data_IF_549563936153
#
_entry.id   IF_549563936153
#
_cell.length_a   1.000
_cell.length_b   1.000
_cell.length_c   1.000
_cell.angle_alpha   90.00
_cell.angle_beta   90.00
_cell.angle_gamma   90.00
#
_symmetry.space_group_name_H-M   'P 1'
#
loop_
_entity.id
_entity.type
_entity.pdbx_description
1 polymer ?
#
# COMPACT_ATOMS: atom_id res chain seq x y z
N UNK A 1 -11.97 -8.37 3.06
CA UNK A 1 -13.06 -8.58 3.43
C UNK A 1 -14.57 -7.94 3.36
N UNK A 2 -14.31 -6.82 4.03
CA UNK A 2 -15.01 -6.22 4.19
C UNK A 2 -14.82 -4.44 4.40
N UNK A 3 -14.94 -3.29 3.98
CA UNK A 3 -14.33 -1.70 3.55
C UNK A 3 -14.87 -1.14 4.90
N UNK A 4 -15.89 -1.80 5.76
CA UNK A 4 -16.49 -0.95 7.43
C UNK A 4 -15.59 -1.58 8.46
N UNK A 5 -14.12 -2.67 8.15
CA UNK A 5 -13.22 -2.20 9.43
C UNK A 5 -12.82 -1.66 9.63
N UNK A 6 -12.29 -0.51 8.51
CA UNK A 6 -11.49 0.96 8.35
C UNK A 6 -11.44 1.33 9.88
N UNK A 7 -10.62 1.64 10.19
CA UNK A 7 -10.53 2.42 11.60
C UNK A 7 -9.61 3.98 11.37
N UNK A 8 -8.74 4.54 10.51
CA UNK A 8 -8.78 5.56 9.65
C UNK A 8 -9.39 5.87 8.39
N UNK A 9 -10.23 6.51 8.48
CA UNK A 9 -10.35 6.46 6.93
C UNK A 9 -9.60 7.72 6.39
N UNK A 10 -8.47 8.45 6.48
CA UNK A 10 -7.88 8.49 5.95
C UNK A 10 -6.66 8.50 5.39
N UNK A 11 -6.18 7.09 5.79
CA UNK A 11 -5.25 5.95 4.86
C UNK A 11 -6.02 5.23 4.67
N UNK A 12 -7.51 4.91 5.22
CA UNK A 12 -7.95 3.54 4.70
C UNK A 12 -7.70 2.60 5.22
N UNK A 13 -6.84 2.70 6.50
CA UNK A 13 -6.63 1.46 7.04
C UNK A 13 -7.30 0.88 8.48
N UNK A 14 -7.29 -0.30 8.80
CA UNK A 14 -7.74 -1.07 10.23
C UNK A 14 -6.40 -0.69 10.83
N UNK A 15 -5.76 0.16 12.25
CA UNK A 15 -5.31 0.16 12.98
C UNK A 15 -5.70 -0.87 14.28
N UNK A 16 -5.13 -1.80 14.93
CA UNK A 16 -5.62 -2.34 16.19
C UNK A 16 -4.31 -2.16 16.89
N UNK A 17 -4.52 -2.06 18.01
CA UNK A 17 -3.60 -1.41 19.19
C UNK A 17 -3.42 -2.90 20.29
N UNK A 18 -2.27 -3.41 20.37
CA UNK A 18 -2.50 -4.61 21.22
C UNK A 18 -3.52 -5.83 21.07
N UNK A 19 -3.91 -6.04 19.92
CA UNK A 19 -4.82 -7.25 19.35
C UNK A 19 -4.62 -8.58 19.80
N UNK A 20 -5.16 -9.19 19.80
CA UNK A 20 -5.62 -10.84 20.18
C UNK A 20 -5.62 -11.15 18.75
N UNK A 21 -4.88 -12.50 18.16
CA UNK A 21 -4.97 -12.80 16.73
C UNK A 21 -5.30 -14.22 16.68
N UNK A 22 -6.90 -14.72 16.16
CA UNK A 22 -6.98 -15.83 15.60
C UNK A 22 -6.62 -16.30 14.34
N UNK A 23 -5.90 -17.51 14.58
CA UNK A 23 -5.75 -18.14 13.69
C UNK A 23 -6.27 -19.30 12.91
N UNK A 24 -7.20 -19.51 12.42
CA UNK A 24 -7.93 -20.35 12.23
C UNK A 24 -8.16 -21.32 10.84
N UNK A 25 -8.01 -22.38 10.28
CA UNK A 25 -7.74 -22.98 8.94
C UNK A 25 -8.91 -22.78 8.26
N UNK A 26 -10.22 -22.90 8.90
CA UNK A 26 -11.74 -23.04 8.02
C UNK A 26 -12.71 -21.75 7.65
N UNK A 27 -13.00 -22.27 6.74
CA UNK A 27 -14.29 -21.11 6.38
C UNK A 27 -15.45 -21.00 7.86
N UNK A 28 -15.18 -19.08 8.39
CA UNK A 28 -16.18 -18.98 9.32
C UNK A 28 -17.88 -18.38 9.07
N UNK A 29 -19.01 -19.19 8.82
CA UNK A 29 -19.52 -18.40 8.28
C UNK A 29 -21.40 -17.91 9.42
N UNK A 30 -20.88 -18.95 10.84
CA UNK A 30 -22.03 -18.74 11.76
C UNK A 30 -20.89 -18.09 12.86
N UNK A 31 -22.05 -17.14 13.42
CA UNK A 31 -21.10 -16.36 14.31
C UNK A 31 -21.33 -17.05 15.62
N UNK A 32 -22.38 -17.96 15.93
CA UNK A 32 -22.20 -19.23 17.28
C UNK A 32 -20.65 -19.50 17.81
N UNK A 33 -20.42 -19.91 16.96
CA UNK A 33 -18.87 -21.20 16.90
C UNK A 33 -17.89 -19.59 17.32
N UNK A 34 -17.70 -18.79 17.73
CA UNK A 34 -17.30 -17.12 17.43
C UNK A 34 -17.64 -16.43 18.83
N UNK A 35 -18.67 -16.35 19.31
CA UNK A 35 -19.40 -16.41 20.09
C UNK A 35 -18.57 -16.55 21.65
N UNK A 36 -17.66 -17.45 21.85
CA UNK A 36 -17.38 -17.90 23.49
C UNK A 36 -15.63 -16.98 22.98
N UNK A 37 -15.19 -17.27 21.63
CA UNK A 37 -13.74 -16.72 22.14
C UNK A 37 -14.16 -14.87 21.81
N UNK A 38 -15.19 -14.57 20.78
CA UNK A 38 -15.52 -12.75 21.32
C UNK A 38 -15.78 -12.34 22.84
N UNK A 39 -16.51 -12.88 23.09
CA UNK A 39 -16.94 -12.58 24.88
C UNK A 39 -15.57 -12.71 25.64
N UNK A 40 -14.90 -13.36 25.86
CA UNK A 40 -13.86 -13.42 26.78
C UNK A 40 -12.74 -12.68 25.78
N UNK A 41 -12.59 -11.62 24.93
CA UNK A 41 -11.70 -11.18 24.33
C UNK A 41 -11.92 -9.46 24.27
N UNK A 42 -13.39 -9.33 24.45
CA UNK A 42 -14.41 -8.20 25.02
C UNK A 42 -13.99 -7.70 26.00
N UNK A 43 -14.42 -9.09 27.38
CA UNK A 43 -13.92 -8.90 28.43
C UNK A 43 -12.71 -8.02 29.20
N UNK A 44 -11.10 -8.50 27.98
CA UNK A 44 -10.18 -7.63 28.42
C UNK A 44 -10.16 -6.14 28.10
N UNK A 45 -11.54 -6.05 26.87
CA UNK A 45 -10.76 -5.03 26.48
C UNK A 45 -9.87 -4.72 25.12
N UNK A 46 -9.60 -5.61 24.67
CA UNK A 46 -8.38 -5.35 23.36
C UNK A 46 -9.35 -5.81 21.73
N UNK A 47 -8.56 -5.47 20.73
CA UNK A 47 -9.15 -5.56 19.81
C UNK A 47 -8.62 -6.93 19.37
N UNK A 48 -9.91 -7.83 18.26
CA UNK A 48 -8.82 -8.87 17.80
C UNK A 48 -9.03 -9.24 16.19
N UNK A 49 -8.03 -9.15 15.57
CA UNK A 49 -7.70 -9.96 14.18
C UNK A 49 -8.24 -11.31 14.31
N UNK A 50 -8.97 -11.70 13.00
CA UNK A 50 -9.50 -13.11 12.67
C UNK A 50 -8.92 -13.58 11.29
N UNK A 51 -8.07 -14.34 11.31
CA UNK A 51 -7.62 -14.89 9.81
C UNK A 51 -7.99 -16.21 9.72
N UNK A 52 -8.78 -16.53 9.15
CA UNK A 52 -9.11 -17.59 8.51
C UNK A 52 -9.14 -17.91 7.07
N UNK A 53 -9.59 -18.93 6.30
CA UNK A 53 -9.63 -19.43 4.88
C UNK A 53 -10.60 -18.06 4.15
N UNK A 54 -11.72 -18.17 4.97
CA UNK A 54 -13.32 -16.85 4.52
C UNK A 54 -13.61 -16.62 6.05
N UNK A 55 -14.06 -15.84 5.56
CA UNK A 55 -14.84 -15.13 6.87
C UNK A 55 -16.39 -14.61 6.30
N UNK A 56 -17.39 -15.16 5.77
CA UNK A 56 -18.84 -14.91 5.58
C UNK A 56 -20.42 -14.76 6.58
N UNK A 57 -20.93 -14.72 5.50
CA UNK A 57 -22.26 -15.08 6.01
C UNK A 57 -22.84 -13.85 7.19
N UNK A 58 -23.79 -14.54 8.07
CA UNK A 58 -24.01 -14.27 9.05
C UNK A 58 -22.57 -13.58 10.41
N UNK A 59 -21.70 -14.53 10.18
CA UNK A 59 -20.20 -14.17 10.80
C UNK A 59 -19.81 -12.87 10.57
N UNK A 60 -19.70 -12.61 9.61
CA UNK A 60 -19.10 -11.46 8.27
C UNK A 60 -19.87 -9.91 8.60
N UNK A 61 -21.46 -10.66 8.40
CA UNK A 61 -22.50 -9.38 8.74
C UNK A 61 -22.12 -9.20 10.55
N UNK A 62 -22.14 -9.72 11.22
CA UNK A 62 -22.26 -9.34 12.58
C UNK A 62 -20.90 -8.66 13.44
N UNK A 63 -20.01 -8.85 12.65
CA UNK A 63 -18.46 -8.38 13.10
C UNK A 63 -18.61 -6.66 12.74
N UNK A 64 -19.10 -6.97 11.15
CA UNK A 64 -19.31 -5.72 10.17
C UNK A 64 -20.01 -4.69 11.51
N UNK A 65 -21.15 -5.15 11.73
CA UNK A 65 -22.49 -4.30 12.53
C UNK A 65 -21.60 -4.08 13.79
N UNK A 66 -21.08 -5.16 14.57
CA UNK A 66 -20.83 -4.43 15.89
C UNK A 66 -18.94 -3.48 15.97
N UNK A 67 -18.67 -3.62 15.02
CA UNK A 67 -17.58 -2.59 14.80
C UNK A 67 -17.80 -1.43 14.44
N UNK A 68 -18.81 -1.08 13.64
CA UNK A 68 -19.33 0.44 13.21
C UNK A 68 -20.51 0.53 14.21
N UNK A 69 -20.74 -0.03 15.30
CA UNK A 69 -21.56 0.34 16.70
C UNK A 69 -20.38 1.05 17.48
N UNK A 70 -19.19 0.76 17.09
CA UNK A 70 -17.90 1.29 18.29
C UNK A 70 -17.78 -0.29 19.53
N UNK A 71 -18.90 -1.07 19.80
CA UNK A 71 -18.92 -2.12 20.70
C UNK A 71 -17.38 -2.61 20.87
N UNK A 72 -17.33 -3.22 19.47
CA UNK A 72 -16.14 -3.98 19.58
C UNK A 72 -15.32 -3.59 18.46
N UNK A 73 -13.77 -3.19 18.49
CA UNK A 73 -12.78 -3.23 17.28
C UNK A 73 -12.48 -4.70 17.27
N UNK A 74 -12.75 -5.11 15.76
CA UNK A 74 -12.09 -6.30 15.18
C UNK A 74 -11.66 -6.17 13.36
N UNK A 75 -11.43 -6.60 12.78
CA UNK A 75 -11.08 -7.11 11.21
C UNK A 75 -11.03 -8.22 11.24
N UNK A 76 -11.34 -9.02 10.17
CA UNK A 76 -11.17 -10.51 9.72
C UNK A 76 -10.72 -10.24 8.16
N UNK A 77 -9.36 -10.83 7.91
CA UNK A 77 -8.56 -11.12 6.85
C UNK A 77 -8.87 -12.24 6.28
N UNK A 78 -8.42 -12.21 5.72
CA UNK A 78 -8.25 -14.23 4.85
C UNK A 78 -7.39 -14.90 4.67
N UNK A 79 -6.45 -16.03 5.27
CA UNK A 79 -5.32 -16.55 5.22
C UNK A 79 -4.34 -16.32 4.16
N UNK A 80 -3.31 -16.22 4.72
CA UNK A 80 -2.31 -16.45 3.31
C UNK A 80 -2.11 -17.18 2.30
N UNK A 81 -2.51 -17.40 1.55
CA UNK A 81 -1.86 -18.61 -0.14
C UNK A 81 -2.35 -19.61 0.29
N UNK A 82 -2.33 -20.77 -0.35
CA UNK A 82 -3.62 -21.97 -0.28
C UNK A 82 -3.09 -23.10 -0.80
N UNK A 83 -4.02 -24.45 -0.79
CA UNK A 83 -3.67 -25.45 -0.17
C UNK A 83 -2.55 -25.52 1.76
N UNK A 84 -1.37 -26.35 0.74
CA UNK A 84 -0.22 -26.89 2.09
C UNK A 84 0.54 -25.56 2.53
N UNK A 85 0.55 -24.48 1.67
CA UNK A 85 1.19 -23.27 1.92
C UNK A 85 -0.08 -22.68 2.84
N UNK A 86 -0.69 -22.35 2.64
CA UNK A 86 -1.92 -21.53 3.47
C UNK A 86 -1.54 -22.23 5.21
N UNK A 87 -1.59 -23.19 5.45
CA UNK A 87 -1.25 -23.77 6.45
C UNK A 87 -0.05 -23.89 7.08
N UNK A 88 1.08 -23.76 6.12
CA UNK A 88 2.45 -23.47 6.61
C UNK A 88 2.16 -22.58 7.01
N UNK A 89 1.92 -21.40 6.27
CA UNK A 89 1.90 -19.55 6.87
C UNK A 89 1.32 -19.51 7.99
N UNK A 90 0.08 -20.42 7.90
CA UNK A 90 -0.79 -19.94 9.21
C UNK A 90 0.19 -20.19 10.26
N UNK A 91 0.60 -21.49 10.33
CA UNK A 91 1.77 -22.31 11.85
C UNK A 91 2.46 -21.22 11.64
N UNK A 92 3.05 -20.08 10.60
CA UNK A 92 4.84 -19.43 11.03
C UNK A 92 3.93 -17.97 11.85
N UNK A 93 2.82 -17.44 11.11
CA UNK A 93 1.70 -16.43 12.00
C UNK A 93 1.74 -16.87 13.55
N UNK A 94 1.12 -17.76 13.78
CA UNK A 94 0.55 -18.71 14.71
C UNK A 94 2.09 -18.12 15.72
N UNK A 95 3.63 -19.16 15.12
CA UNK A 95 4.61 -19.37 15.86
C UNK A 95 4.92 -17.80 16.02
N UNK A 96 4.87 -16.53 15.01
CA UNK A 96 5.52 -15.04 15.36
C UNK A 96 4.43 -14.47 16.38
N UNK A 97 3.02 -14.94 16.76
CA UNK A 97 2.42 -13.99 17.52
C UNK A 97 2.54 -14.96 19.26
N UNK A 98 2.92 -15.80 19.01
CA UNK A 98 2.84 -16.69 20.13
C UNK A 98 1.15 -17.52 20.73
N UNK A 99 0.25 -17.93 18.97
CA UNK A 99 -0.71 -18.28 19.64
C UNK A 99 -0.47 -19.61 18.89
N UNK A 100 -1.96 -20.06 18.90
CA UNK A 100 -2.32 -21.48 18.49
C UNK A 100 -2.66 -22.13 16.88
N UNK A 101 -2.13 -22.25 15.67
CA UNK A 101 -2.85 -22.70 14.53
C UNK A 101 -3.90 -23.44 14.54
N UNK A 102 -5.62 -23.03 14.48
CA UNK A 102 -6.59 -24.12 14.89
C UNK A 102 -6.47 -25.03 13.70
N UNK A 103 -5.74 -25.88 13.47
CA UNK A 103 -6.17 -26.93 12.19
C UNK A 103 -7.17 -28.29 12.27
N UNK A 104 -8.10 -28.22 11.73
CA UNK A 104 -9.20 -29.40 11.53
C UNK A 104 -8.98 -30.22 11.95
N UNK A 105 -7.41 -31.28 11.86
CA UNK A 105 -7.02 -32.26 11.96
C UNK A 105 -6.57 -32.49 12.97
N UNK A 106 -6.35 -31.35 14.46
CA UNK A 106 -5.93 -31.08 15.49
C UNK A 106 -7.75 -31.81 16.44
N UNK A 107 -8.80 -31.59 15.80
CA UNK A 107 -10.04 -32.14 16.41
C UNK A 107 -10.56 -31.05 17.55
N UNK A 108 -10.00 -29.88 17.56
CA UNK A 108 -10.47 -28.39 18.41
C UNK A 108 -11.26 -28.08 17.89
N UNK A 109 -12.37 -27.13 18.86
CA UNK A 109 -13.58 -26.83 18.14
C UNK A 109 -13.23 -25.17 18.64
N UNK A 110 -13.53 -24.20 17.65
CA UNK A 110 -13.50 -23.16 17.60
C UNK A 110 -14.18 -22.58 18.92
N UNK A 111 -15.35 -23.31 19.65
CA UNK A 111 -16.05 -22.89 20.78
C UNK A 111 -15.31 -23.16 21.53
N UNK A 112 -14.30 -24.07 21.68
CA UNK A 112 -13.43 -24.77 23.22
C UNK A 112 -12.55 -23.36 23.06
N UNK A 113 -12.01 -22.75 22.26
CA UNK A 113 -10.82 -21.74 22.27
C UNK A 113 -10.65 -20.75 23.70
N UNK A 114 -9.31 -20.95 24.15
CA UNK A 114 -8.96 -19.93 25.31
C UNK A 114 -7.86 -18.31 24.78
N UNK A 115 -8.23 -17.86 25.49
CA UNK A 115 -7.08 -16.51 25.82
C UNK A 115 -5.66 -16.98 25.14
N UNK A 116 -5.58 -17.96 25.51
CA UNK A 116 -4.04 -19.04 25.61
C UNK A 116 -3.80 -19.10 23.99
N UNK A 117 -4.81 -19.82 23.48
CA UNK A 117 -5.00 -20.23 22.14
C UNK A 117 -4.62 -19.08 21.11
N UNK A 118 -4.85 -17.96 21.80
CA UNK A 118 -4.82 -16.36 20.63
C UNK A 118 -3.59 -16.07 20.36
N UNK A 119 -2.89 -15.73 19.46
CA UNK A 119 -1.86 -14.97 19.70
C UNK A 119 -1.85 -13.12 20.02
N UNK A 120 -1.26 -12.92 19.90
CA UNK A 120 -0.51 -11.38 20.17
C UNK A 120 0.57 -10.67 19.39
N UNK A 121 0.02 -9.46 19.20
CA UNK A 121 0.97 -8.50 18.76
C UNK A 121 0.84 -7.49 19.15
N UNK A 122 1.78 -6.57 19.19
CA UNK A 122 1.69 -4.74 19.42
C UNK A 122 1.14 -4.07 18.74
N UNK A 123 0.78 -4.67 17.45
CA UNK A 123 0.42 -3.47 16.84
C UNK A 123 -0.01 -4.12 14.99
N UNK A 124 -1.24 -4.36 14.50
CA UNK A 124 -1.86 -5.29 13.29
C UNK A 124 -1.77 -3.69 12.73
N UNK A 125 -1.80 -3.62 11.31
CA UNK A 125 -1.99 -2.47 10.33
C UNK A 125 -3.08 -3.69 9.23
N UNK A 126 -4.32 -3.35 8.59
CA UNK A 126 -4.61 -4.05 7.58
C UNK A 126 -5.19 -2.92 6.42
N UNK A 127 -4.34 -3.15 5.49
CA UNK A 127 -4.86 -2.26 4.31
C UNK A 127 -5.88 -2.81 3.57
N UNK A 128 -6.66 -2.62 2.08
CA UNK A 128 -7.16 -2.93 1.46
C UNK A 128 -6.63 -4.61 0.70
N UNK A 129 -4.90 -4.81 0.46
CA UNK A 129 -4.51 -5.73 -0.51
C UNK A 129 -3.14 -6.67 0.78
N UNK A 130 -2.72 -5.74 1.86
CA UNK A 130 -2.42 -6.32 2.61
C UNK A 130 -2.48 -6.11 4.55
N UNK A 131 -2.16 -7.57 5.37
CA UNK A 131 -1.49 -7.01 6.82
C UNK A 131 -0.40 -7.26 7.30
N UNK A 132 -0.02 -6.23 8.01
CA UNK A 132 1.21 -6.00 8.99
C UNK A 132 0.76 -6.65 10.32
N UNK A 133 1.90 -7.23 10.67
CA UNK A 133 1.57 -7.68 12.29
C UNK A 133 3.11 -7.02 12.50
N UNK A 134 2.69 -6.26 13.51
CA UNK A 134 4.10 -5.40 14.15
C UNK A 134 4.44 -6.32 16.09
N UNK A 135 5.43 -6.89 15.55
CA UNK A 135 6.17 -7.21 17.29
C UNK A 135 5.22 -7.70 17.69
N UNK A 136 5.30 -9.57 17.02
CA UNK A 136 4.17 -10.17 17.66
C UNK A 136 5.19 -11.17 18.96
N UNK A 137 4.34 -11.52 19.59
CA UNK A 137 4.48 -12.14 21.24
C UNK A 137 4.93 -13.36 21.00
N UNK A 138 5.59 -14.15 19.75
CA UNK A 138 6.51 -15.23 19.76
C UNK A 138 7.59 -15.64 20.61
N UNK A 139 7.24 -16.58 21.22
CA UNK A 139 8.90 -17.12 21.73
C UNK A 139 10.65 -16.74 20.55
N UNK A 140 11.28 -16.14 21.05
CA UNK A 140 12.38 -16.38 20.29
C UNK A 140 13.08 -17.26 19.93
N UNK A 141 12.71 -18.52 20.54
CA UNK A 141 13.38 -19.80 20.06
C UNK A 141 12.83 -20.57 19.59
N UNK A 142 11.27 -20.69 19.50
CA UNK A 142 10.27 -21.03 18.55
C UNK A 142 10.21 -20.68 17.18
N UNK A 143 10.90 -18.95 17.12
CA UNK A 143 10.61 -18.31 15.46
C UNK A 143 12.27 -18.93 15.47
N UNK A 144 12.89 -18.87 15.83
CA UNK A 144 13.96 -19.51 15.58
C UNK A 144 14.36 -20.73 15.02
N UNK A 145 13.77 -21.86 16.07
CA UNK A 145 13.43 -23.12 15.46
C UNK A 145 12.77 -23.39 13.91
N UNK A 146 11.89 -22.09 14.30
CA UNK A 146 11.07 -22.29 12.38
C UNK A 146 11.63 -21.84 11.02
N UNK A 147 12.36 -20.79 11.65
CA UNK A 147 13.92 -20.63 10.37
C UNK A 147 14.59 -21.15 10.07
N UNK A 148 14.68 -22.05 11.52
CA UNK A 148 15.95 -23.00 11.00
C UNK A 148 15.73 -24.50 10.19
N UNK A 149 14.34 -24.79 10.59
CA UNK A 149 13.16 -25.48 9.27
C UNK A 149 13.18 -24.90 8.24
N UNK A 150 12.66 -23.64 8.02
CA UNK A 150 12.76 -23.84 6.70
C UNK A 150 14.01 -23.20 5.88
N UNK A 151 14.96 -23.56 6.58
CA UNK A 151 16.65 -23.32 6.07
C UNK A 151 16.46 -24.61 5.13
N UNK A 152 16.44 -25.77 6.29
CA UNK A 152 16.59 -27.15 5.80
C UNK A 152 15.61 -27.49 4.51
N UNK A 153 14.72 -27.26 4.56
CA UNK A 153 13.09 -27.46 3.54
C UNK A 153 13.83 -26.63 2.14
N UNK A 154 14.48 -25.50 2.34
CA UNK A 154 15.30 -25.05 1.77
C UNK A 154 15.83 -25.44 0.64
N UNK A 155 17.37 -26.20 1.03
CA UNK A 155 18.23 -26.90 1.39
C UNK A 155 18.45 -28.47 0.66
N UNK A 156 16.90 -28.77 0.73
CA UNK A 156 15.97 -30.40 0.57
C UNK A 156 15.87 -30.22 -0.64
N UNK A 157 14.77 -28.88 -0.76
CA UNK A 157 14.21 -29.06 -1.98
C UNK A 157 14.87 -28.98 -3.63
N UNK A 158 14.65 -30.03 -4.33
CA UNK A 158 15.19 -29.76 -5.66
C UNK A 158 14.74 -29.13 -6.64
N UNK A 159 13.49 -28.01 -6.40
CA UNK A 159 12.43 -27.52 -7.13
C UNK A 159 12.79 -26.44 -6.68
N UNK A 160 12.77 -25.25 -8.08
CA UNK A 160 13.28 -23.25 -7.59
C UNK A 160 12.14 -22.68 -7.39
N UNK A 161 10.80 -23.49 -8.13
CA UNK A 161 9.68 -23.15 -7.48
C UNK A 161 9.71 -22.82 -6.19
N UNK A 162 9.83 -24.29 -5.37
CA UNK A 162 9.22 -24.30 -3.82
C UNK A 162 10.74 -23.37 -2.66
N UNK A 163 11.52 -23.85 -3.61
CA UNK A 163 13.07 -22.66 -3.03
C UNK A 163 12.36 -21.23 -2.84
N UNK A 164 12.17 -20.73 -4.06
CA UNK A 164 11.61 -19.26 -4.05
C UNK A 164 10.65 -19.31 -3.33
N UNK A 165 9.69 -19.94 -2.74
CA UNK A 165 8.44 -19.57 -2.22
C UNK A 165 8.52 -19.69 -0.54
N UNK A 166 10.13 -21.05 -0.05
CA UNK A 166 10.46 -21.00 1.03
C UNK A 166 11.00 -19.91 1.39
N UNK A 167 12.02 -18.86 0.79
CA UNK A 167 12.94 -17.93 0.80
C UNK A 167 11.86 -17.04 1.19
N UNK A 168 10.71 -16.48 0.46
CA UNK A 168 9.79 -15.56 1.06
C UNK A 168 9.08 -15.80 2.23
N UNK A 169 9.09 -17.08 2.50
CA UNK A 169 8.34 -16.58 4.27
C UNK A 169 9.57 -16.96 4.70
N UNK A 170 10.48 -17.30 4.67
CA UNK A 170 11.95 -17.20 5.18
C UNK A 170 12.09 -15.78 5.65
N UNK A 171 11.77 -14.81 4.68
CA UNK A 171 12.33 -13.46 4.60
C UNK A 171 11.24 -12.91 5.65
N UNK A 172 10.18 -13.46 5.45
CA UNK A 172 9.09 -12.57 6.50
C UNK A 172 9.31 -13.09 7.79
N UNK A 173 9.91 -14.27 8.54
CA UNK A 173 10.22 -14.57 9.71
C UNK A 173 11.31 -14.40 10.11
N UNK A 174 12.01 -14.14 9.18
CA UNK A 174 13.56 -13.34 9.71
C UNK A 174 14.56 -11.73 9.43
N UNK A 175 13.27 -11.90 8.38
CA UNK A 175 12.90 -10.01 8.17
C UNK A 175 12.04 -9.35 9.44
N UNK A 176 12.85 -8.80 10.52
CA UNK A 176 12.51 -8.03 11.63
C UNK A 176 11.61 -6.99 10.40
N UNK A 177 10.71 -6.27 11.44
CA UNK A 177 9.89 -5.15 11.06
C UNK A 177 10.30 -3.99 11.46
N UNK A 178 10.98 -2.93 10.40
CA UNK A 178 11.94 -2.06 11.03
C UNK A 178 10.57 -0.96 11.30
N UNK A 179 10.54 -0.28 12.48
CA UNK A 179 9.85 1.00 12.99
C UNK A 179 10.67 2.19 12.85
N UNK A 180 10.18 3.43 12.30
CA UNK A 180 10.03 4.66 12.23
C UNK A 180 9.20 5.38 13.25
N UNK A 181 9.49 5.72 14.29
CA UNK A 181 9.15 6.75 15.11
C UNK A 181 9.52 7.95 14.79
N UNK A 182 8.53 9.00 14.60
CA UNK A 182 8.01 9.96 14.11
C UNK A 182 8.10 10.98 15.23
N UNK A 183 8.46 12.25 15.15
CA UNK A 183 8.59 12.79 16.86
C UNK A 183 8.00 14.37 15.75
N UNK A 184 7.25 15.41 16.16
CA UNK A 184 7.05 16.78 16.58
C UNK A 184 6.71 17.63 17.72
N UNK A 185 6.71 18.89 17.51
CA UNK A 185 6.23 19.74 18.59
C UNK A 185 4.99 20.25 18.48
N UNK A 186 3.91 19.50 17.87
CA UNK A 186 2.31 19.33 17.67
C UNK A 186 2.07 18.51 17.07
N UNK A 187 1.02 18.14 16.80
CA UNK A 187 0.08 17.10 16.26
C UNK A 187 0.09 17.44 14.80
N UNK A 188 -0.34 18.66 14.42
CA UNK A 188 -0.64 18.97 12.91
C UNK A 188 1.15 18.23 12.17
N UNK A 189 1.84 19.47 12.51
CA UNK A 189 3.70 18.69 12.48
C UNK A 189 3.80 17.40 12.58
N UNK A 190 3.40 16.58 13.46
CA UNK A 190 3.45 15.01 13.33
C UNK A 190 3.27 14.63 12.62
N UNK A 191 1.93 15.08 12.10
CA UNK A 191 1.44 13.65 10.75
C UNK A 191 1.90 14.29 9.62
N UNK A 192 1.90 15.99 9.12
CA UNK A 192 2.90 15.57 8.38
C UNK A 192 4.32 15.80 7.92
N UNK A 193 4.87 15.46 8.74
CA UNK A 193 6.61 14.50 8.97
C UNK A 193 6.40 13.53 8.52
N UNK A 194 5.06 12.73 9.45
CA UNK A 194 4.74 11.18 9.45
C UNK A 194 4.85 11.15 7.94
N UNK A 195 3.69 11.73 7.05
CA UNK A 195 3.12 11.48 5.77
C UNK A 195 4.71 11.78 4.54
N UNK A 196 5.49 12.62 5.06
CA UNK A 196 6.34 12.69 4.06
C UNK A 196 7.41 11.67 4.83
N UNK A 197 7.67 10.81 5.97
CA UNK A 197 8.53 9.47 6.40
C UNK A 197 8.34 8.74 5.04
N UNK A 198 6.65 8.41 5.28
CA UNK A 198 5.77 7.33 4.50
C UNK A 198 6.02 8.01 2.85
N UNK A 199 5.91 8.68 2.42
CA UNK A 199 6.30 9.15 0.83
C UNK A 199 7.71 8.84 0.71
N UNK A 200 8.52 9.02 1.45
CA UNK A 200 10.04 8.68 0.91
C UNK A 200 10.25 7.63 1.45
N UNK A 201 9.37 6.51 2.14
CA UNK A 201 9.77 5.23 1.52
C UNK A 201 9.24 4.35 1.04
N UNK A 202 8.07 4.88 0.44
CA UNK A 202 7.23 4.42 -0.87
C UNK A 202 8.41 4.51 -2.13
N UNK A 203 9.12 6.04 -2.33
CA UNK A 203 9.68 6.52 -3.19
C UNK A 203 11.02 5.78 -2.75
N UNK A 204 11.77 5.10 -2.27
CA UNK A 204 12.98 4.54 -2.29
C UNK A 204 12.41 2.79 -2.28
N UNK A 205 11.49 2.57 -2.00
CA UNK A 205 11.18 0.96 -2.61
C UNK A 205 11.21 1.20 -4.25
N UNK A 206 10.59 1.88 -4.66
CA UNK A 206 10.19 2.24 -6.30
C UNK A 206 11.53 2.74 -6.96
N UNK A 207 12.24 3.29 -6.09
CA UNK A 207 13.68 3.06 -6.59
C UNK A 207 14.46 2.06 -6.79
N UNK A 208 14.17 1.29 -5.71
CA UNK A 208 14.98 -0.15 -5.56
C UNK A 208 14.75 -1.01 -6.84
N UNK A 209 13.46 -0.98 -6.92
CA UNK A 209 12.67 -1.86 -8.23
C UNK A 209 13.15 -1.37 -9.28
N UNK A 210 12.62 -0.09 -9.89
CA UNK A 210 13.10 0.24 -11.37
C UNK A 210 13.92 1.15 -11.69
N UNK A 211 14.66 1.29 -10.91
CA UNK A 211 16.02 2.56 -10.45
C UNK A 211 15.37 3.96 -10.46
N UNK A 212 16.46 4.90 -10.88
CA UNK A 212 16.21 6.46 -10.57
C UNK A 212 16.53 6.79 -11.72
N UNK A 213 15.84 7.97 -12.28
CA UNK A 213 16.29 8.87 -13.27
C UNK A 213 16.49 10.42 -13.03
N UNK A 214 16.83 11.46 -13.44
CA UNK A 214 17.46 12.53 -13.22
C UNK A 214 15.16 13.24 -12.59
N UNK A 215 15.08 13.87 -12.15
CA UNK A 215 14.35 14.44 -11.50
C UNK A 215 13.95 15.71 -11.78
N UNK A 216 12.87 16.09 -11.66
CA UNK A 216 12.64 17.65 -11.64
C UNK A 216 11.43 18.17 -13.27
N UNK A 217 11.12 16.85 -13.43
CA UNK A 217 10.59 16.49 -14.95
C UNK A 217 11.30 16.44 -16.21
N UNK A 218 12.68 16.57 -15.90
CA UNK A 218 13.65 16.21 -16.96
C UNK A 218 13.48 14.82 -17.73
N UNK A 219 13.19 13.57 -17.03
CA UNK A 219 13.10 12.84 -17.88
C UNK A 219 12.04 12.78 -18.84
N UNK A 220 10.93 13.17 -18.41
CA UNK A 220 9.61 12.85 -19.35
C UNK A 220 9.95 13.62 -20.77
N UNK A 221 10.70 14.90 -20.55
CA UNK A 221 11.07 16.47 -21.48
C UNK A 221 12.22 15.74 -22.59
N UNK A 222 13.24 14.26 -21.71
CA UNK A 222 14.11 14.16 -22.69
C UNK A 222 12.97 13.14 -23.33
N UNK A 223 12.44 12.36 -22.99
CA UNK A 223 11.90 10.84 -23.42
C UNK A 223 11.05 11.71 -24.76
N UNK A 224 10.09 12.52 -24.73
CA UNK A 224 9.49 13.20 -25.05
C UNK A 224 10.47 13.50 -26.52
N UNK A 225 11.89 13.90 -26.38
CA UNK A 225 12.71 14.56 -27.48
C UNK A 225 13.04 13.87 -28.74
N UNK A 226 12.95 12.56 -27.73
CA UNK A 226 13.64 11.22 -28.12
C UNK A 226 12.70 10.02 -28.84
N UNK A 227 11.50 10.17 -28.66
CA UNK A 227 10.66 9.29 -29.21
C UNK A 227 9.84 9.64 -30.43
N UNK A 228 9.97 8.71 -31.22
CA UNK A 228 9.69 8.68 -32.80
C UNK A 228 8.57 8.43 -32.97
N UNK A 229 7.65 9.00 -33.56
CA UNK A 229 6.25 8.81 -34.09
C UNK A 229 6.11 7.07 -34.46
N UNK A 230 4.87 6.40 -34.54
CA UNK A 230 5.00 5.27 -35.53
C UNK A 230 5.05 5.54 -36.65
N UNK A 231 5.33 4.49 -37.97
CA UNK A 231 5.50 4.62 -39.03
C UNK A 231 4.21 4.80 -39.71
N UNK A 232 3.87 6.09 -40.61
CA UNK A 232 2.13 5.95 -41.24
C UNK A 232 1.12 6.46 -40.12
N UNK A 233 1.68 7.91 -39.16
CA UNK A 233 0.16 8.28 -38.45
C UNK A 233 -0.85 8.55 -39.41
N UNK A 234 -2.43 8.79 -38.96
CA UNK A 234 -3.70 9.22 -39.48
C UNK A 234 -2.64 11.01 -39.08
N UNK A 235 -3.85 11.76 -39.38
CA UNK A 235 -4.47 13.07 -38.81
C UNK A 235 -4.31 13.05 -37.44
N UNK A 236 -5.35 12.47 -37.26
CA UNK A 236 -5.98 12.26 -35.70
C UNK A 236 -5.06 11.90 -34.97
N UNK A 237 -4.06 10.43 -35.33
CA UNK A 237 -3.02 9.73 -34.61
C UNK A 237 -1.58 10.55 -34.27
N UNK A 238 -1.38 11.93 -35.42
CA UNK A 238 -0.86 12.87 -35.37
C UNK A 238 -1.07 14.07 -34.10
N UNK A 239 -2.10 14.33 -34.02
CA UNK A 239 -2.53 15.14 -33.32
C UNK A 239 -2.55 14.78 -31.66
N UNK A 240 -2.96 13.28 -31.28
CA UNK A 240 -2.39 12.80 -30.13
C UNK A 240 -0.95 12.25 -29.99
N UNK A 241 -0.64 12.16 -30.83
CA UNK A 241 1.01 12.02 -30.49
C UNK A 241 1.56 13.52 -29.91
N UNK A 242 1.25 14.22 -30.83
CA UNK A 242 1.35 15.63 -30.20
C UNK A 242 1.14 16.21 -28.86
N UNK A 243 0.01 15.77 -28.49
CA UNK A 243 -0.78 16.29 -27.17
C UNK A 243 -0.12 15.77 -26.31
N UNK A 244 0.50 14.57 -26.50
CA UNK A 244 1.55 13.29 -25.11
C UNK A 244 2.67 14.13 -24.98
N UNK A 245 3.43 14.27 -26.15
CA UNK A 245 4.65 15.41 -26.21
C UNK A 245 4.57 16.64 -25.69
N UNK A 246 3.75 17.60 -25.74
CA UNK A 246 3.59 18.35 -25.10
C UNK A 246 3.14 17.80 -23.52
N UNK A 247 2.43 17.52 -22.95
CA UNK A 247 2.50 17.20 -21.78
C UNK A 247 3.41 16.88 -21.00
N UNK A 248 4.55 16.11 -21.75
CA UNK A 248 5.42 15.82 -21.26
C UNK A 248 6.64 17.18 -21.06
N UNK A 249 6.39 18.27 -20.97
CA UNK A 249 6.97 19.08 -20.44
C UNK A 249 6.31 19.73 -19.38
N UNK A 250 5.15 19.75 -19.06
CA UNK A 250 3.98 20.14 -17.90
C UNK A 250 4.70 20.19 -16.80
N UNK A 251 5.58 19.07 -16.53
CA UNK A 251 5.61 19.11 -14.90
C UNK A 251 7.28 19.87 -14.94
N UNK A 252 8.14 20.08 -15.94
CA UNK A 252 9.33 21.40 -15.30
C UNK A 252 8.86 22.68 -15.88
N UNK A 253 7.55 22.33 -16.21
CA UNK A 253 7.47 23.97 -16.17
C UNK A 253 6.75 24.16 -15.38
N UNK A 254 5.57 23.75 -14.74
CA UNK A 254 5.01 23.83 -13.10
C UNK A 254 5.65 24.04 -11.90
N UNK A 255 7.01 23.05 -12.47
CA UNK A 255 8.25 23.10 -10.90
C UNK A 255 8.97 24.78 -11.07
N UNK A 256 9.30 25.08 -12.64
CA UNK A 256 10.24 26.48 -12.93
C UNK A 256 9.02 27.45 -12.55
N UNK A 257 7.66 27.77 -12.77
CA UNK A 257 6.97 28.44 -12.35
C UNK A 257 6.56 28.76 -11.14
N UNK A 258 6.29 27.74 -10.18
CA UNK A 258 6.49 27.60 -8.91
C UNK A 258 7.68 28.26 -8.34
N UNK A 259 9.07 28.05 -8.96
CA UNK A 259 9.99 28.58 -8.35
C UNK A 259 10.30 30.18 -8.98
N UNK A 260 9.13 30.90 -9.50
CA UNK A 260 9.25 32.09 -10.28
C UNK A 260 10.30 31.92 -11.57
N UNK A 261 10.38 31.08 -12.25
CA UNK A 261 11.21 31.27 -13.27
C UNK A 261 9.83 31.04 -14.94
N UNK A 262 10.14 30.76 -15.78
CA UNK A 262 9.29 31.36 -17.06
C UNK A 262 10.10 29.57 -17.40
N UNK A 263 8.65 28.97 -17.23
CA UNK A 263 8.78 27.45 -17.72
C UNK A 263 8.79 27.14 -18.73
N UNK A 264 9.08 28.20 -19.90
CA UNK A 264 8.95 27.71 -21.24
C UNK A 264 10.65 28.05 -21.75
N UNK A 265 10.91 28.90 -21.20
CA UNK A 265 12.27 28.99 -21.27
C UNK A 265 13.28 27.83 -20.62
N UNK A 266 13.19 27.83 -19.26
CA UNK A 266 13.73 26.42 -18.84
C UNK A 266 13.10 25.32 -19.63
N UNK A 267 12.24 24.97 -20.14
CA UNK A 267 11.94 24.05 -20.76
C UNK A 267 13.15 23.75 -22.57
N UNK A 268 13.03 25.02 -22.88
CA UNK A 268 13.91 24.72 -23.92
C UNK A 268 15.54 24.71 -23.55
N UNK A 269 15.79 25.43 -22.89
CA UNK A 269 17.28 25.60 -21.93
C UNK A 269 18.16 24.70 -21.10
N UNK A 270 16.76 23.96 -21.23
CA UNK A 270 17.27 21.85 -20.26
C UNK A 270 16.78 21.14 -21.99
N UNK A 271 16.22 21.46 -22.99
CA UNK A 271 16.46 20.36 -23.87
C UNK A 271 17.89 20.86 -24.96
N UNK A 272 18.41 21.98 -24.60
CA UNK A 272 19.84 22.17 -25.72
C UNK A 272 20.81 21.43 -24.58
N UNK A 273 20.13 20.91 -23.38
CA UNK A 273 21.32 19.98 -22.57
C UNK A 273 21.25 18.49 -23.15
N UNK A 274 22.39 18.00 -22.27
CA UNK A 274 21.71 16.68 -22.61
C UNK A 274 22.01 15.79 -21.40
N UNK A 275 21.59 14.21 -21.32
CA UNK A 275 21.60 13.71 -20.36
C UNK A 275 21.25 14.32 -19.14
N UNK A 276 21.63 14.35 -17.99
CA UNK A 276 21.32 14.67 -16.65
C UNK A 276 21.30 16.20 -16.02
N UNK A 277 21.91 16.81 -17.36
CA UNK A 277 21.28 18.42 -17.75
C UNK A 277 19.55 18.92 -17.12
N UNK A 278 19.75 19.45 -15.90
CA UNK A 278 18.44 20.10 -15.64
C UNK A 278 18.56 21.23 -15.14
N UNK A 279 17.37 22.02 -14.82
CA UNK A 279 17.16 22.86 -13.87
C UNK A 279 16.96 22.61 -12.56
N UNK A 280 17.66 23.03 -11.40
CA UNK A 280 17.35 23.05 -10.00
C UNK A 280 16.68 23.88 -9.68
N UNK A 281 15.47 23.88 -9.09
CA UNK A 281 14.57 24.97 -8.79
C UNK A 281 14.56 25.16 -6.84
N UNK A 282 15.74 24.41 -6.28
CA UNK A 282 16.24 24.73 -4.84
C UNK A 282 16.91 25.49 -4.61
N UNK A 283 18.05 25.89 -6.07
CA UNK A 283 19.08 26.55 -6.05
C UNK A 283 18.56 27.87 -6.97
N UNK A 284 18.23 27.57 -7.89
CA UNK A 284 17.95 28.39 -9.31
C UNK A 284 19.25 28.36 -9.84
N UNK A 285 19.62 26.86 -10.33
CA UNK A 285 20.98 26.79 -11.33
C UNK A 285 20.23 25.73 -12.32
N UNK A 286 21.20 25.96 -13.10
CA UNK A 286 21.34 24.48 -14.30
C UNK A 286 22.88 23.92 -13.97
N UNK A 287 22.47 22.44 -13.52
CA UNK A 287 23.36 21.66 -12.86
C UNK A 287 23.30 20.29 -13.61
N UNK A 288 23.87 18.98 -13.16
CA UNK A 288 24.09 17.86 -13.41
C UNK A 288 22.83 17.28 -12.20
N UNK A 289 21.48 17.26 -12.10
CA UNK A 289 20.92 16.69 -11.59
C UNK A 289 20.43 15.29 -10.60
N UNK A 290 21.34 14.75 -11.06
CA UNK A 290 22.15 13.39 -11.00
C UNK A 290 23.10 13.49 -9.30
N UNK A 291 23.88 14.29 -10.26
CA UNK A 291 24.98 14.73 -8.98
C UNK A 291 24.46 15.76 -8.09
N UNK A 292 23.82 16.27 -8.33
CA UNK A 292 22.67 17.30 -7.27
C UNK A 292 21.75 17.19 -6.11
N UNK A 293 21.59 15.34 -6.52
CA UNK A 293 20.51 14.45 -5.62
C UNK A 293 19.58 14.88 -6.18
N UNK A 294 19.00 15.54 -7.12
CA UNK A 294 17.68 15.78 -7.84
C UNK A 294 17.21 14.87 -8.60
N UNK A 295 16.57 13.45 -8.13
CA UNK A 295 16.30 12.30 -8.60
C UNK A 295 14.92 11.60 -8.16
N UNK A 296 14.49 11.05 -9.36
CA UNK A 296 13.11 10.35 -9.29
C UNK A 296 13.01 8.86 -9.75
N UNK A 297 12.05 8.17 -8.82
CA UNK A 297 11.92 6.59 -9.19
C UNK A 297 11.83 6.85 -10.54
N UNK A 298 11.96 5.64 -11.52
CA UNK A 298 11.34 5.66 -12.88
C UNK A 298 10.38 4.71 -12.46
N UNK A 299 9.74 3.88 -12.06
CA UNK A 299 8.34 3.71 -11.80
C UNK A 299 7.41 4.45 -11.48
N UNK A 300 8.11 6.11 -10.68
CA UNK A 300 7.05 7.32 -10.32
C UNK A 300 6.25 7.88 -11.43
N UNK A 301 7.78 8.05 -12.14
CA UNK A 301 7.83 8.84 -13.61
C UNK A 301 6.69 8.36 -14.97
N UNK A 302 7.19 6.64 -14.91
CA UNK A 302 6.33 5.91 -16.02
C UNK A 302 4.92 6.17 -15.75
N UNK A 303 4.56 5.61 -14.29
CA UNK A 303 3.02 5.22 -13.63
C UNK A 303 2.48 6.84 -13.78
N UNK A 304 2.79 7.85 -13.42
CA UNK A 304 2.15 9.25 -13.17
C UNK A 304 1.54 9.62 -14.92
N UNK A 305 2.72 9.35 -15.56
CA UNK A 305 2.19 9.52 -17.44
C UNK A 305 1.34 8.57 -17.76
N UNK A 306 1.69 7.01 -17.48
CA UNK A 306 0.45 5.88 -17.86
C UNK A 306 -0.91 6.38 -17.06
N UNK A 307 -0.57 6.18 -16.34
CA UNK A 307 -1.78 7.04 -15.67
C UNK A 307 -2.83 7.97 -15.38
N UNK A 308 -1.77 9.29 -15.81
CA UNK A 308 -2.57 10.70 -16.82
C UNK A 308 -3.32 10.42 -18.05
N UNK A 309 -2.26 9.29 -19.15
CA UNK A 309 -3.27 8.89 -20.23
C UNK A 309 -3.62 8.09 -19.98
N UNK A 310 -4.30 7.14 -19.50
CA UNK A 310 -5.23 6.40 -18.90
C UNK A 310 -6.83 7.20 -19.02
N UNK A 311 -6.33 8.13 -18.24
CA UNK A 311 -8.01 9.13 -17.49
C UNK A 311 -7.91 10.21 -18.72
N UNK A 312 -7.07 10.57 -18.87
CA UNK A 312 -7.12 11.15 -20.77
C UNK A 312 -8.13 10.93 -21.69
N UNK A 313 -7.52 9.56 -21.85
CA UNK A 313 -8.28 8.71 -23.14
C UNK A 313 -10.01 9.06 -22.80
N UNK A 314 -9.92 8.04 -21.52
CA UNK A 314 -11.57 7.55 -20.85
C UNK A 314 -12.16 9.11 -21.55
N UNK A 315 -11.71 10.48 -20.82
CA UNK A 315 -12.27 11.83 -20.99
C UNK A 315 -12.36 12.13 -22.82
N UNK A 316 -11.10 12.26 -23.48
CA UNK A 316 -11.38 12.20 -24.71
C UNK A 316 -12.57 11.33 -25.55
N UNK A 317 -12.90 10.04 -25.44
CA UNK A 317 -13.61 9.46 -25.91
C UNK A 317 -14.91 9.04 -25.46
N UNK A 318 -15.31 9.74 -24.27
CA UNK A 318 -16.53 10.16 -23.55
C UNK A 318 -17.58 11.15 -24.44
N UNK A 319 -19.09 10.51 -24.96
CA UNK A 319 -19.49 10.90 -25.47
C UNK A 319 -20.63 11.70 -24.64
N UNK A 320 -21.01 10.98 -23.83
CA UNK A 320 -22.29 11.35 -22.67
C UNK A 320 -21.98 11.17 -21.26
N UNK A 321 -22.16 11.91 -20.36
CA UNK A 321 -22.40 11.43 -19.18
C UNK A 321 -23.91 11.69 -18.27
N UNK A 322 -24.05 10.35 -16.99
CA UNK A 322 -25.15 10.54 -16.36
C UNK A 322 -24.69 11.02 -15.17
N UNK A 323 -25.41 11.57 -14.82
CA UNK A 323 -25.15 12.62 -13.30
C UNK A 323 -26.46 12.33 -12.72
N UNK A 324 -26.89 12.28 -11.57
CA UNK A 324 -28.12 12.26 -10.20
C UNK A 324 -28.28 14.30 -10.50
N UNK A 325 -29.58 14.30 -10.59
CA UNK A 325 -30.04 15.40 -10.73
C UNK A 325 -29.92 16.40 -9.65
N UNK A 326 -28.92 17.42 -9.28
CA UNK A 326 -28.87 18.05 -8.25
C UNK A 326 -30.36 18.08 -7.53
N UNK A 327 -29.64 17.79 -6.07
CA UNK A 327 -30.95 18.44 -5.16
C UNK A 327 -31.78 19.16 -4.33
N UNK A 328 -32.91 19.46 -4.86
CA UNK A 328 -33.17 20.83 -4.34
C UNK A 328 -33.03 21.25 -3.30
N UNK A 329 -31.94 22.15 -2.57
CA UNK A 329 -31.34 22.48 -1.14
C UNK A 329 -30.34 22.06 -0.87
N UNK A 330 -29.74 21.50 -2.01
CA UNK A 330 -28.17 20.78 -1.63
C UNK A 330 -27.31 22.52 -1.32
N UNK A 331 -26.40 22.82 -0.65
CA UNK A 331 -25.55 24.32 -0.65
C UNK A 331 -24.67 23.92 -1.44
N UNK A 332 -24.51 24.91 -2.13
CA UNK A 332 -23.34 25.44 -3.46
C UNK A 332 -22.35 24.36 -2.63
N UNK A 333 -21.65 23.54 -2.95
CA UNK A 333 -20.17 23.31 -2.57
C UNK A 333 -19.17 24.40 -2.51
N UNK A 334 -18.40 24.88 -1.64
CA UNK A 334 -17.55 25.84 -2.19
C UNK A 334 -16.02 25.44 -2.81
N UNK A 335 -16.39 25.27 -4.37
CA UNK A 335 -15.66 25.70 -5.01
C UNK A 335 -15.20 26.90 -5.10
N UNK A 336 -14.24 27.26 -4.85
CA UNK A 336 -13.70 28.71 -4.81
C UNK A 336 -13.30 29.33 -5.88
N UNK A 337 -13.89 30.48 -5.66
CA UNK A 337 -13.77 31.52 -6.95
C UNK A 337 -12.40 32.11 -6.47
N UNK A 338 -11.20 31.87 -7.07
CA UNK A 338 -9.92 32.35 -7.15
C UNK A 338 -9.84 33.04 -8.45
N UNK A 339 -10.47 34.24 -8.49
CA UNK A 339 -10.38 35.89 -9.59
C UNK A 339 -9.07 35.36 -10.00
N UNK A 340 -8.47 34.75 -11.29
CA UNK A 340 -7.80 35.35 -12.23
C UNK A 340 -7.87 37.29 -12.52
N UNK A 341 -6.61 37.37 -11.92
CA UNK A 341 -5.96 38.86 -11.96
C UNK A 341 -4.72 38.87 -11.86
#
# INVERSE_FOLDING_TARGET
LSPYFVTDPQTMEVVLENPYILVHEKKISNIKDLVPVLEQVVQQNKPLLIIAEDVDGEALATLVINRLRGTFNCCAVKAPGYGDRRKAMMEDIAILTGGSAIFEALGIKLENLTLADLGRAKKVIVDKDNTTIIEGAGKSADIKARIDQIRREISNSTSDYDREKLEERLAKLAGGVAKVNVGAATESEMKEKKARVEDALHATRAAVEEGILPGGGVALLRASSTVKPADELTHDEKVGYNIVLRACRAPLTMISENAGQDGGIVCEKVLDGKSNFGYNALTDTYEDLVKAGVIDPTKVTRTALGNAASVATLLLTSDALVAEKPKEGGKKGHGGDHDMY
#
